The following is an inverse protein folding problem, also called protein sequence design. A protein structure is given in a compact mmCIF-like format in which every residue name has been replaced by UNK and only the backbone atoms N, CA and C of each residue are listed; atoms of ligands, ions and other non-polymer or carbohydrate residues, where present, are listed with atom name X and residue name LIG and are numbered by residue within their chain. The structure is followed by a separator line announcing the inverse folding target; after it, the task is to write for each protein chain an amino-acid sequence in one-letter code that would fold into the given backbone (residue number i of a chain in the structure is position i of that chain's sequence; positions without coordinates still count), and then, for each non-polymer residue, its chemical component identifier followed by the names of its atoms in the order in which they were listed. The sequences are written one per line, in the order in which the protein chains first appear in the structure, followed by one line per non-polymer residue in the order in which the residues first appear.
data_IF_511555104714
#
_entry.id   IF_511555104714
#
_cell.length_a   1.000
_cell.length_b   1.000
_cell.length_c   1.000
_cell.angle_alpha   90.00
_cell.angle_beta   90.00
_cell.angle_gamma   90.00
#
_symmetry.space_group_name_H-M   'P 1'
#
loop_
_entity.id
_entity.type
_entity.pdbx_description
1 polymer ?
#
# COMPACT_ATOMS: atom_id res chain seq x y z
N UNK A 1 11.35 16.87 14.39
CA UNK A 1 10.39 16.44 12.76
C UNK A 1 9.45 15.13 12.83
N UNK A 2 8.38 15.53 12.94
CA UNK A 2 7.70 14.14 12.46
C UNK A 2 7.92 12.96 11.26
N UNK A 3 7.91 11.96 12.57
CA UNK A 3 8.58 10.49 11.96
C UNK A 3 7.74 9.67 10.89
N UNK A 4 6.42 10.24 11.00
CA UNK A 4 5.71 9.81 9.64
C UNK A 4 6.21 10.37 8.32
N UNK A 5 6.86 11.81 8.23
CA UNK A 5 7.14 12.48 6.44
C UNK A 5 8.38 11.28 6.25
N UNK A 6 9.28 10.69 6.89
CA UNK A 6 10.26 10.31 5.46
C UNK A 6 10.03 9.06 4.80
N UNK A 7 8.54 7.95 5.03
CA UNK A 7 8.06 7.37 3.79
C UNK A 7 6.58 7.36 3.84
N UNK A 8 6.11 8.67 3.04
CA UNK A 8 4.59 8.97 2.93
C UNK A 8 3.50 7.83 2.05
N UNK A 9 4.47 7.02 1.63
CA UNK A 9 3.39 6.19 0.63
C UNK A 9 4.43 4.50 1.68
N UNK A 10 3.38 3.34 1.46
CA UNK A 10 3.96 1.81 1.64
C UNK A 10 5.17 1.72 0.62
N UNK A 11 4.54 2.72 -0.62
CA UNK A 11 5.94 2.39 -2.06
C UNK A 11 7.43 2.30 -1.44
N UNK A 12 7.29 3.78 -0.52
CA UNK A 12 8.57 4.06 -0.16
C UNK A 12 9.12 3.22 1.17
N UNK A 13 8.06 3.13 1.80
CA UNK A 13 8.76 2.27 3.04
C UNK A 13 9.50 0.34 2.46
N UNK A 14 8.46 0.34 1.03
CA UNK A 14 8.87 -0.76 0.40
C UNK A 14 9.75 -1.10 -0.45
N UNK A 15 10.50 0.66 -0.91
CA UNK A 15 11.35 0.45 -1.52
C UNK A 15 12.81 0.49 -0.49
N UNK A 16 12.52 1.25 0.33
CA UNK A 16 13.38 1.37 1.74
C UNK A 16 13.93 -0.27 2.22
N UNK A 17 12.62 -1.09 2.57
CA UNK A 17 12.87 -2.58 2.64
C UNK A 17 13.67 -3.70 1.96
N UNK A 18 13.84 -2.93 0.23
CA UNK A 18 14.40 -3.65 -1.03
C UNK A 18 15.92 -3.07 -0.36
N UNK A 19 16.13 -2.27 -0.27
CA UNK A 19 18.01 -1.48 -0.06
C UNK A 19 18.00 -1.99 0.68
N UNK A 20 17.72 -2.51 2.15
CA UNK A 20 18.46 -2.51 3.32
C UNK A 20 18.19 -4.73 4.19
N UNK A 21 17.32 -4.92 3.24
CA UNK A 21 17.05 -6.21 4.03
C UNK A 21 18.13 -7.28 2.99
N UNK A 22 18.99 -8.68 3.39
CA UNK A 22 19.38 -9.59 2.65
C UNK A 22 18.50 -10.26 0.84
N UNK A 23 19.32 -10.62 0.30
CA UNK A 23 18.32 -10.73 -0.49
C UNK A 23 16.90 -11.65 -0.62
N UNK A 24 17.58 -12.76 0.38
CA UNK A 24 16.83 -13.81 0.05
C UNK A 24 15.67 -13.52 1.14
N UNK A 25 15.42 -12.49 2.12
CA UNK A 25 14.78 -11.86 3.21
C UNK A 25 13.56 -11.15 2.31
N UNK A 26 14.68 -10.31 1.14
CA UNK A 26 13.20 -9.79 0.62
C UNK A 26 12.90 -10.73 -0.39
N UNK A 27 12.83 -11.58 -1.56
CA UNK A 27 12.20 -12.67 -1.86
C UNK A 27 11.48 -13.26 -1.08
N UNK A 28 11.71 -13.91 -0.03
CA UNK A 28 10.14 -14.34 0.93
C UNK A 28 9.43 -13.36 1.46
N UNK A 29 9.77 -12.21 1.17
CA UNK A 29 8.83 -10.85 1.66
C UNK A 29 7.93 -10.90 0.43
N UNK A 30 8.53 -10.41 -1.02
CA UNK A 30 7.51 -9.80 -1.75
C UNK A 30 7.05 -11.17 -2.58
N UNK A 31 7.72 -12.27 -2.42
CA UNK A 31 6.71 -13.41 -3.27
C UNK A 31 5.52 -14.02 -3.25
N UNK A 32 4.70 -14.44 -3.94
CA UNK A 32 3.45 -14.87 -3.41
C UNK A 32 3.44 -16.43 -3.67
N UNK A 33 1.76 -16.93 -4.10
CA UNK A 33 2.31 -18.90 -3.82
C UNK A 33 2.14 -19.03 -5.49
N UNK A 34 2.79 -19.84 -5.59
CA UNK A 34 2.11 -20.47 -6.96
C UNK A 34 2.75 -19.61 -8.24
N UNK A 35 1.92 -19.12 -9.34
CA UNK A 35 2.50 -18.29 -10.35
C UNK A 35 2.55 -16.73 -9.71
N UNK A 36 2.71 -16.88 -8.59
CA UNK A 36 2.40 -15.33 -8.24
C UNK A 36 1.72 -14.49 -8.46
N UNK A 37 0.39 -14.74 -9.60
CA UNK A 37 -0.36 -14.09 -10.72
C UNK A 37 -1.56 -13.12 -9.63
N UNK A 38 -1.65 -14.06 -8.10
CA UNK A 38 -2.38 -12.86 -7.24
C UNK A 38 -2.29 -11.57 -6.44
N UNK A 39 -0.69 -11.36 -6.68
CA UNK A 39 -0.30 -9.77 -6.60
C UNK A 39 -0.76 -8.60 -7.33
N UNK A 40 -0.60 -8.91 -8.72
CA UNK A 40 -1.04 -7.93 -10.11
C UNK A 40 -2.77 -7.93 -9.58
N UNK A 41 -3.35 -9.55 -9.49
CA UNK A 41 -4.49 -9.21 -9.59
C UNK A 41 -5.44 -8.65 -8.75
N UNK A 42 -5.37 -8.65 -7.23
CA UNK A 42 -5.54 -7.45 -6.05
C UNK A 42 -5.63 -6.43 -6.22
N UNK A 43 -4.07 -6.02 -6.93
CA UNK A 43 -3.78 -4.50 -6.64
C UNK A 43 -4.87 -3.83 -7.83
N UNK A 44 -4.83 -4.78 -9.49
CA UNK A 44 -6.12 -4.50 -10.64
C UNK A 44 -7.39 -4.50 -9.90
N UNK A 45 -8.07 -5.60 -9.32
CA UNK A 45 -8.94 -5.15 -8.30
C UNK A 45 -9.19 -3.90 -7.76
N UNK A 46 -8.59 -3.80 -6.95
CA UNK A 46 -8.64 -2.55 -6.07
C UNK A 46 -8.71 -1.17 -7.02
N UNK A 47 -7.86 -1.42 -7.42
CA UNK A 47 -7.82 0.06 -8.94
C UNK A 47 -9.12 0.29 -9.67
N UNK A 48 -9.79 -1.15 -9.76
CA UNK A 48 -11.34 -0.74 -10.41
C UNK A 48 -13.03 -0.68 -9.13
N UNK A 49 -12.23 -0.04 -7.80
CA UNK A 49 -13.35 0.56 -7.34
C UNK A 49 -13.17 1.86 -6.91
N UNK A 50 -14.03 2.19 -7.40
CA UNK A 50 -13.93 4.03 -7.64
C UNK A 50 -15.14 4.44 -6.61
N UNK A 51 -14.50 5.90 -6.04
CA UNK A 51 -15.08 6.29 -5.02
C UNK A 51 -16.21 7.10 -5.93
N UNK A 52 -17.42 7.52 -5.48
CA UNK A 52 -18.71 8.46 -5.85
C UNK A 52 -18.59 9.37 -4.79
N UNK A 53 -17.66 10.50 -4.79
CA UNK A 53 -17.45 11.76 -3.99
C UNK A 53 -19.26 12.37 -3.65
N UNK A 54 -19.30 12.77 -2.57
CA UNK A 54 -20.55 13.83 -2.38
C UNK A 54 -20.00 14.53 -1.80
N UNK A 55 -19.90 16.13 -3.06
CA UNK A 55 -19.99 17.39 -2.53
C UNK A 55 -20.80 17.68 -1.50
N UNK A 56 -20.43 18.94 -1.31
CA UNK A 56 -21.54 19.82 -0.46
C UNK A 56 -22.24 19.05 0.93
N UNK A 57 -21.44 17.93 1.39
CA UNK A 57 -21.65 17.75 2.87
C UNK A 57 -21.57 18.26 4.41
N UNK A 58 -20.91 19.49 3.78
CA UNK A 58 -19.94 20.05 5.23
C UNK A 58 -18.85 19.34 5.63
N UNK A 59 -18.47 19.92 6.79
CA UNK A 59 -17.37 19.17 7.46
C UNK A 59 -17.34 18.10 7.57
N UNK A 60 -16.42 16.82 7.48
CA UNK A 60 -16.44 15.29 7.86
C UNK A 60 -15.81 15.39 8.84
N UNK A 61 -16.07 14.69 10.22
CA UNK A 61 -15.19 14.27 11.10
C UNK A 61 -15.63 13.11 11.34
N UNK A 62 -14.64 11.82 10.79
CA UNK A 62 -14.43 10.62 10.32
C UNK A 62 -14.36 9.66 12.04
N UNK A 63 -15.28 8.84 11.95
CA UNK A 63 -15.58 8.10 13.15
C UNK A 63 -14.18 7.34 13.14
N UNK A 64 -13.04 6.85 13.71
CA UNK A 64 -12.22 5.80 13.20
C UNK A 64 -11.95 4.62 14.90
N UNK A 65 -13.31 4.00 14.27
CA UNK A 65 -12.99 3.54 16.03
C UNK A 65 -11.91 2.32 15.91
#
# INVERSE_FOLDING_TARGET
MDRNLKYPALSDLKAACKARVPWFVWEYLDSATGSESVKPRNRAALERVLFRPAILRGPVTPELG
#
